data_IF_236062775142
#
_entry.id   IF_236062775142
#
_cell.length_a   1.000
_cell.length_b   1.000
_cell.length_c   1.000
_cell.angle_alpha   90.00
_cell.angle_beta   90.00
_cell.angle_gamma   90.00
#
_symmetry.space_group_name_H-M   'P 1'
#
loop_
_entity.id
_entity.type
_entity.pdbx_description
1 polymer ?
#
# COMPACT_ATOMS: atom_id res chain seq x y z
N UNK A 1 -14.51 -5.77 16.18
CA UNK A 1 -12.93 -5.47 15.77
C UNK A 1 -13.15 -4.67 14.57
N UNK A 2 -13.15 -3.21 14.66
CA UNK A 2 -13.37 -2.21 13.24
C UNK A 2 -12.07 -2.69 12.36
N UNK A 3 -12.68 -2.97 11.58
CA UNK A 3 -11.45 -3.73 10.22
C UNK A 3 -11.10 -2.57 9.79
N UNK A 4 -9.15 -1.91 10.33
CA UNK A 4 -8.69 -1.21 9.33
C UNK A 4 -8.02 -1.38 8.12
N UNK A 5 -8.68 -2.77 7.52
CA UNK A 5 -8.68 -3.14 6.36
C UNK A 5 -9.08 -2.28 5.35
N UNK A 6 -10.25 -2.33 6.00
CA UNK A 6 -11.10 -1.55 4.80
C UNK A 6 -11.06 -0.20 4.36
N UNK A 7 -10.67 0.35 4.90
CA UNK A 7 -10.55 1.76 5.22
C UNK A 7 -9.26 2.30 4.45
N UNK A 8 -8.39 1.42 4.74
CA UNK A 8 -6.81 1.32 4.35
C UNK A 8 -6.99 0.53 2.81
N UNK A 9 -7.96 -0.29 2.48
CA UNK A 9 -7.94 -0.58 1.38
C UNK A 9 -8.67 -0.04 0.01
N UNK A 10 -9.67 0.91 0.64
CA UNK A 10 -10.41 2.09 -0.16
C UNK A 10 -9.13 3.12 -0.27
N UNK A 11 -8.30 3.17 0.61
CA UNK A 11 -7.56 4.43 0.43
C UNK A 11 -6.84 4.05 -0.68
N UNK A 12 -5.85 3.33 -0.47
CA UNK A 12 -5.11 2.43 -1.29
C UNK A 12 -5.67 2.16 -2.95
N UNK A 13 -7.05 1.97 -3.04
CA UNK A 13 -7.63 2.39 -3.92
C UNK A 13 -7.22 3.24 -4.86
N UNK A 14 -8.04 4.04 -4.05
CA UNK A 14 -8.26 5.25 -4.46
C UNK A 14 -6.77 6.51 -5.09
N UNK A 15 -6.05 5.76 -4.01
CA UNK A 15 -4.57 7.06 -4.06
C UNK A 15 -3.48 5.96 -5.01
N UNK A 16 -3.97 4.80 -5.55
CA UNK A 16 -2.95 3.55 -6.00
C UNK A 16 -1.72 4.31 -6.97
N UNK A 17 -2.48 5.07 -8.12
CA UNK A 17 -1.81 5.54 -8.98
C UNK A 17 -0.64 6.64 -8.60
N UNK A 18 -0.87 7.62 -7.65
CA UNK A 18 -0.14 8.37 -6.27
C UNK A 18 1.16 7.53 -5.97
N UNK A 19 0.45 6.59 -5.51
CA UNK A 19 1.08 5.93 -4.52
C UNK A 19 2.64 4.75 -5.27
N UNK A 20 2.04 4.42 -6.67
CA UNK A 20 2.94 3.71 -7.28
C UNK A 20 3.69 4.67 -8.04
N UNK A 21 3.42 5.95 -8.32
CA UNK A 21 4.30 6.77 -9.16
C UNK A 21 5.68 7.88 -7.96
N UNK A 22 4.65 7.60 -6.52
CA UNK A 22 5.73 7.60 -5.79
C UNK A 22 6.45 7.08 -5.14
N UNK A 23 6.57 5.51 -5.46
CA UNK A 23 7.78 4.44 -5.21
C UNK A 23 8.21 4.71 -5.98
N UNK A 24 8.53 4.35 -7.50
CA UNK A 24 9.54 4.61 -8.57
C UNK A 24 10.13 5.62 -9.88
N UNK A 25 9.06 6.63 -9.05
CA UNK A 25 8.77 7.80 -10.29
C UNK A 25 7.99 7.59 -11.60
N UNK A 26 7.96 5.93 -11.97
CA UNK A 26 7.05 5.75 -13.67
C UNK A 26 5.85 4.73 -12.70
N UNK A 27 4.79 4.58 -12.85
CA UNK A 27 3.55 3.53 -12.55
C UNK A 27 3.48 2.49 -13.16
N UNK A 28 4.79 1.88 -14.05
CA UNK A 28 4.61 0.92 -14.99
C UNK A 28 5.31 0.07 -15.07
N UNK A 29 6.06 -0.27 -14.02
CA UNK A 29 7.23 -1.59 -13.79
C UNK A 29 7.40 -1.93 -12.73
N UNK A 30 6.15 -2.21 -11.53
CA UNK A 30 6.31 -3.06 -10.19
C UNK A 30 5.70 -4.42 -10.34
N UNK A 31 6.56 -5.31 -10.10
CA UNK A 31 5.53 -6.61 -9.99
C UNK A 31 4.98 -6.47 -8.64
N UNK A 32 4.47 -8.15 -8.53
CA UNK A 32 4.18 -8.38 -7.27
C UNK A 32 5.00 -8.74 -6.16
N UNK A 33 6.06 -9.39 -7.33
CA UNK A 33 7.38 -9.59 -6.12
C UNK A 33 8.54 -8.51 -5.56
N UNK A 34 8.44 -7.48 -6.83
CA UNK A 34 8.80 -6.63 -6.06
C UNK A 34 8.72 -5.57 -5.13
N UNK A 35 7.10 -5.63 -4.95
CA UNK A 35 6.30 -4.46 -4.28
C UNK A 35 6.21 -5.64 -2.66
N UNK A 36 5.89 -6.88 -3.15
CA UNK A 36 6.42 -7.85 -1.36
C UNK A 36 7.93 -7.68 -0.72
N UNK A 37 9.27 -7.15 -1.43
CA UNK A 37 9.81 -6.99 -0.70
C UNK A 37 10.02 -6.02 0.60
N UNK A 38 10.92 -6.50 1.57
CA UNK A 38 10.96 -4.94 3.06
C UNK A 38 10.95 -4.09 2.47
N UNK A 39 11.73 -3.71 1.49
CA UNK A 39 12.13 -1.91 1.30
C UNK A 39 10.95 -1.56 0.65
N UNK A 40 10.25 -2.19 -0.69
CA UNK A 40 9.43 -1.69 -1.12
C UNK A 40 7.97 -1.78 -0.10
N UNK A 41 7.80 -2.21 0.90
CA UNK A 41 6.49 -2.54 1.84
C UNK A 41 7.03 -1.37 2.62
N UNK A 42 8.15 -1.27 3.15
CA UNK A 42 8.81 -0.17 4.08
C UNK A 42 8.40 1.54 3.53
N UNK A 43 8.53 1.55 2.63
CA UNK A 43 8.27 2.43 1.49
C UNK A 43 6.95 3.03 1.07
N UNK A 44 6.23 1.54 1.40
CA UNK A 44 4.82 1.57 0.46
C UNK A 44 4.28 2.22 2.56
N UNK A 45 4.02 1.54 3.07
CA UNK A 45 3.96 2.38 4.15
C UNK A 45 3.76 3.73 5.11
N UNK A 46 5.11 4.00 4.32
CA UNK A 46 5.47 5.71 4.92
C UNK A 46 4.43 6.64 3.74
N UNK A 47 4.52 6.29 2.60
CA UNK A 47 3.55 6.59 1.41
C UNK A 47 2.17 6.78 2.21
N UNK A 48 1.18 5.67 2.00
CA UNK A 48 0.19 5.36 2.62
C UNK A 48 0.16 6.13 4.11
N UNK A 49 0.90 5.89 5.08
CA UNK A 49 0.71 7.27 5.90
C UNK A 49 0.65 8.59 5.59
N UNK A 50 1.17 9.07 5.28
CA UNK A 50 1.24 9.97 5.13
C UNK A 50 0.05 10.62 3.72
N UNK A 51 -0.77 9.78 3.19
CA UNK A 51 -1.98 9.59 2.62
C UNK A 51 -3.09 9.34 3.51
N UNK A 52 -3.16 8.75 4.62
CA UNK A 52 -3.79 8.54 6.07
C UNK A 52 -4.57 10.10 6.04
N UNK A 53 -6.33 10.26 6.28
CA UNK A 53 -6.83 11.14 6.85
C UNK A 53 -6.06 11.24 8.37
N UNK A 54 -5.65 12.49 8.88
CA UNK A 54 -5.30 12.80 10.35
C UNK A 54 -6.16 12.32 11.28
N UNK A 55 -7.78 11.84 11.36
CA UNK A 55 -8.45 10.89 11.74
C UNK A 55 -7.30 9.44 12.72
N UNK A 56 -6.91 9.06 11.17
CA UNK A 56 -6.50 7.81 11.40
C UNK A 56 -4.98 7.61 12.12
N UNK A 57 -4.30 8.77 11.64
CA UNK A 57 -3.21 9.35 12.50
C UNK A 57 -3.31 8.97 14.17
N UNK A 58 -4.06 9.86 14.23
CA UNK A 58 -4.39 10.18 15.84
C UNK A 58 -4.62 8.76 16.33
N UNK A 59 -5.78 8.06 15.37
CA UNK A 59 -5.75 6.00 15.96
C UNK A 59 -4.78 5.28 15.90
N UNK A 60 -4.00 5.27 14.65
CA UNK A 60 -3.21 4.20 14.55
C UNK A 60 -1.48 4.99 14.29
N UNK A 61 -0.71 4.91 15.45
CA UNK A 61 0.96 5.04 15.38
C UNK A 61 1.60 4.75 14.51
N UNK A 62 2.26 5.23 13.47
CA UNK A 62 3.01 5.24 12.42
C UNK A 62 4.26 3.48 12.37
N UNK A 63 4.56 3.57 13.53
CA UNK A 63 5.43 2.07 13.74
C UNK A 63 4.23 1.13 13.87
N UNK A 64 2.68 0.93 14.26
CA UNK A 64 1.77 0.47 14.46
C UNK A 64 1.27 0.12 12.81
N UNK A 65 1.71 1.22 11.90
CA UNK A 65 0.78 0.93 10.80
C UNK A 65 1.90 0.42 9.91
N UNK A 66 3.22 0.87 9.96
CA UNK A 66 4.38 0.10 9.31
C UNK A 66 4.12 -1.43 9.56
N UNK A 67 4.02 -2.11 11.04
CA UNK A 67 4.26 -3.08 11.39
C UNK A 67 2.51 -4.24 10.75
N UNK A 68 1.34 -3.41 10.63
CA UNK A 68 0.28 -3.57 10.22
C UNK A 68 0.45 -4.02 8.44
N UNK A 69 0.64 -2.96 8.15
CA UNK A 69 1.12 -3.01 6.34
C UNK A 69 2.21 -4.30 6.01
N UNK A 70 3.40 -4.22 6.80
CA UNK A 70 3.82 -5.65 6.86
C UNK A 70 3.65 -6.82 7.22
N UNK A 71 2.79 -7.11 7.54
CA UNK A 71 1.63 -7.92 8.50
C UNK A 71 1.01 -8.39 7.13
N UNK A 72 0.05 -7.51 6.88
CA UNK A 72 -0.94 -7.55 5.25
C UNK A 72 -0.14 -7.48 4.13
N UNK A 73 1.07 -7.23 4.00
CA UNK A 73 1.81 -7.34 2.89
C UNK A 73 1.10 -8.12 1.34
N UNK A 74 0.75 -9.27 1.74
CA UNK A 74 0.22 -9.75 0.68
C UNK A 74 -1.04 -9.36 0.16
N UNK A 75 -1.84 -8.71 0.91
CA UNK A 75 -3.42 -8.18 0.37
C UNK A 75 -2.87 -6.99 0.16
N UNK A 76 -2.16 -6.42 0.62
CA UNK A 76 -2.18 -4.78 0.27
C UNK A 76 -1.70 -5.07 -0.93
N UNK A 77 -0.72 -5.82 -1.11
CA UNK A 77 0.10 -5.92 -2.81
C UNK A 77 -0.82 -6.05 -3.79
N UNK A 78 -2.45 -7.21 -3.10
CA UNK A 78 -3.06 -7.57 -4.05
C UNK A 78 -4.25 -6.57 -4.60
N UNK A 79 -4.30 -5.52 -3.55
CA UNK A 79 -4.76 -4.35 -3.93
C UNK A 79 -4.32 -3.55 -5.09
N UNK A 80 -2.84 -3.03 -4.72
CA UNK A 80 -2.15 -2.10 -5.58
C UNK A 80 -1.98 -2.54 -6.72
N UNK A 81 -2.22 -3.95 -6.91
CA UNK A 81 -1.82 -4.96 -8.08
C UNK A 81 -3.30 -5.40 -8.37
N UNK A 82 -4.27 -5.23 -9.25
CA UNK A 82 -5.63 -5.73 -9.41
C UNK A 82 -5.13 -6.85 -10.36
N UNK A 83 -6.08 -7.97 -10.50
CA UNK A 83 -5.42 -9.29 -10.96
C UNK A 83 -5.02 -9.56 -12.33
N UNK A 84 -4.85 -7.95 -13.02
CA UNK A 84 -4.33 -7.86 -14.74
C UNK A 84 -3.82 -7.90 -15.30
N UNK A 85 -1.93 -8.19 -14.07
CA UNK A 85 -1.30 -8.00 -14.91
C UNK A 85 0.13 -9.72 -15.04
N UNK A 86 -1.03 -10.40 -15.07
CA UNK A 86 -0.35 -11.62 -15.70
C UNK A 86 -0.43 -12.22 -16.88
N UNK A 87 -1.19 -11.43 -18.10
CA UNK A 87 -0.89 -11.52 -18.91
C UNK A 87 -0.89 -10.45 -20.14
N UNK A 88 0.29 -9.70 -21.00
CA UNK A 88 0.18 -8.67 -22.00
C UNK A 88 1.41 -8.20 -22.15
N UNK A 89 2.40 -8.30 -23.33
CA UNK A 89 3.26 -7.54 -23.86
C UNK A 89 4.58 -8.38 -23.83
#
# INVERSE_FOLDING_TARGET
MSDLMQPVCRLIGEHREDILRKMDGKAGQWTVAALQNEQAIDTLAGICYELLPGLVRLAVKEPAFRTFVRNNRERIVAQLMPPQQAAGG
#
